data_IF_267099341095
#
_entry.id   IF_267099341095
#
_cell.length_a   1.000
_cell.length_b   1.000
_cell.length_c   1.000
_cell.angle_alpha   90.00
_cell.angle_beta   90.00
_cell.angle_gamma   90.00
#
_symmetry.space_group_name_H-M   'P 1'
#
loop_
_entity.id
_entity.type
_entity.pdbx_description
1 polymer ?
#
# COMPACT_ATOMS: atom_id res chain seq x y z
N UNK A 1 59.21 -4.36 -13.81
CA UNK A 1 58.60 -4.06 -13.12
C UNK A 1 57.54 -2.72 -13.39
N UNK A 2 57.38 -2.06 -14.39
CA UNK A 2 55.91 -1.62 -15.15
C UNK A 2 55.20 -2.30 -15.85
N UNK A 3 55.54 -3.23 -16.50
CA UNK A 3 54.79 -4.66 -16.93
C UNK A 3 54.25 -5.27 -15.70
N UNK A 4 54.75 -5.72 -14.70
CA UNK A 4 53.80 -6.48 -13.59
C UNK A 4 53.07 -5.80 -13.02
N UNK A 5 53.00 -4.25 -12.77
CA UNK A 5 52.31 -3.41 -12.01
C UNK A 5 51.04 -3.95 -12.68
N UNK A 6 51.15 -3.45 -13.87
CA UNK A 6 49.88 -3.77 -15.00
C UNK A 6 49.29 -4.75 -15.45
N UNK A 7 50.44 -6.11 -14.78
CA UNK A 7 49.13 -7.05 -15.30
C UNK A 7 48.63 -7.14 -13.71
N UNK A 8 49.07 -6.66 -12.18
CA UNK A 8 48.11 -6.86 -11.33
C UNK A 8 47.34 -6.18 -11.66
N UNK A 9 47.61 -5.02 -11.82
CA UNK A 9 45.89 -3.81 -12.05
C UNK A 9 44.87 -5.09 -12.71
N UNK A 10 45.18 -5.43 -13.75
CA UNK A 10 44.17 -5.62 -14.59
C UNK A 10 43.54 -7.21 -14.24
N UNK A 11 44.43 -8.25 -13.19
CA UNK A 11 44.05 -9.13 -12.33
C UNK A 11 42.58 -8.55 -11.24
N UNK A 12 43.26 -7.87 -10.32
CA UNK A 12 42.37 -6.70 -9.75
C UNK A 12 40.98 -6.22 -10.17
N UNK A 13 41.19 -5.77 -11.62
CA UNK A 13 40.18 -5.45 -12.23
C UNK A 13 38.99 -6.58 -12.54
N UNK A 14 39.50 -7.54 -13.18
CA UNK A 14 38.55 -8.93 -13.52
C UNK A 14 38.46 -9.39 -12.23
N UNK A 15 38.97 -9.62 -10.85
CA UNK A 15 38.23 -10.56 -10.20
C UNK A 15 37.03 -9.26 -9.47
N UNK A 16 37.42 -8.29 -9.11
CA UNK A 16 36.10 -6.96 -8.91
C UNK A 16 35.21 -7.06 -9.76
N UNK A 17 34.89 -7.48 -11.35
CA UNK A 17 34.00 -7.68 -11.68
C UNK A 17 33.04 -9.17 -11.91
N UNK A 18 33.90 -10.07 -11.50
CA UNK A 18 33.42 -11.46 -11.70
C UNK A 18 32.67 -11.65 -10.05
N UNK A 19 33.01 -11.11 -9.01
CA UNK A 19 32.73 -11.97 -7.78
C UNK A 19 31.54 -10.98 -6.28
N UNK A 20 31.41 -9.59 -7.25
CA UNK A 20 30.71 -8.40 -6.10
C UNK A 20 29.02 -8.37 -6.30
N UNK A 21 28.39 -9.29 -7.38
CA UNK A 21 27.34 -9.16 -7.45
C UNK A 21 26.79 -10.51 -7.75
N UNK A 22 27.34 -12.06 -7.30
CA UNK A 22 27.42 -13.25 -7.16
C UNK A 22 26.19 -13.28 -6.28
N UNK A 23 25.05 -13.93 -7.04
CA UNK A 23 23.89 -14.54 -6.56
C UNK A 23 22.91 -13.92 -5.16
N UNK A 24 23.12 -11.91 -6.43
CA UNK A 24 22.61 -10.80 -5.57
C UNK A 24 20.92 -11.00 -5.70
N UNK A 25 20.49 -11.77 -6.92
CA UNK A 25 19.20 -11.73 -6.85
C UNK A 25 18.70 -12.83 -5.65
N UNK A 26 19.45 -14.21 -4.95
CA UNK A 26 19.23 -14.87 -4.18
C UNK A 26 19.30 -14.39 -3.17
N UNK A 27 20.30 -13.55 -3.01
CA UNK A 27 20.27 -12.66 -1.65
C UNK A 27 19.83 -11.46 -1.28
N UNK A 28 19.34 -11.08 -2.55
CA UNK A 28 18.02 -10.19 -2.22
C UNK A 28 16.80 -10.53 -2.58
N UNK A 29 15.92 -11.76 -3.02
CA UNK A 29 15.02 -12.33 -2.39
C UNK A 29 14.33 -12.08 -1.15
N UNK A 30 13.36 -12.02 -0.67
CA UNK A 30 12.94 -11.82 0.38
C UNK A 30 12.08 -13.19 0.56
N UNK A 31 12.65 -14.41 1.22
CA UNK A 31 11.74 -15.63 1.13
C UNK A 31 10.78 -15.61 2.06
N UNK A 32 10.31 -14.22 2.85
CA UNK A 32 8.96 -14.54 3.26
C UNK A 32 7.94 -13.88 2.89
N UNK A 33 8.50 -13.37 1.52
CA UNK A 33 7.51 -12.53 0.34
C UNK A 33 6.19 -13.84 -0.29
N UNK A 34 5.06 -12.90 0.05
CA UNK A 34 3.83 -14.03 -0.88
C UNK A 34 4.28 -13.57 -2.26
N UNK A 35 4.42 -14.50 -3.27
CA UNK A 35 4.51 -14.44 -4.50
C UNK A 35 2.89 -14.60 -4.86
N UNK A 36 2.76 -13.94 -5.95
CA UNK A 36 0.89 -14.30 -6.34
C UNK A 36 0.22 -15.58 -7.15
N UNK A 37 1.19 -16.59 -6.91
CA UNK A 37 0.74 -17.99 -7.18
C UNK A 37 0.64 -18.68 -5.84
N UNK A 38 0.63 -18.30 -4.45
CA UNK A 38 0.92 -18.66 -3.40
C UNK A 38 -0.69 -17.64 -2.88
N UNK A 39 -0.85 -16.87 -3.24
CA UNK A 39 -1.89 -15.70 -2.53
C UNK A 39 -3.39 -16.00 -2.88
N UNK A 40 -4.27 -16.54 -1.89
CA UNK A 40 -5.48 -17.07 -2.06
C UNK A 40 -6.58 -15.25 -1.90
N UNK A 41 -6.72 -15.34 -3.10
CA UNK A 41 -7.24 -13.89 -3.52
C UNK A 41 -8.62 -13.63 -3.04
N UNK A 42 -8.95 -14.86 -2.23
CA UNK A 42 -10.55 -14.25 -1.15
C UNK A 42 -10.11 -13.58 0.26
N UNK A 43 -8.78 -13.42 0.13
CA UNK A 43 -8.71 -12.92 1.92
C UNK A 43 -8.51 -11.34 1.15
N UNK A 44 -8.20 -11.32 0.17
CA UNK A 44 -8.02 -9.57 -0.27
C UNK A 44 -9.21 -8.87 -0.06
N UNK A 45 -10.61 -9.23 -0.40
CA UNK A 45 -12.03 -8.83 -0.87
C UNK A 45 -12.21 -9.21 1.04
N UNK A 46 -12.03 -9.63 1.87
CA UNK A 46 -12.19 -9.83 3.46
C UNK A 46 -11.15 -8.70 4.00
N UNK A 47 -10.00 -8.51 3.76
CA UNK A 47 -9.56 -7.33 4.04
C UNK A 47 -9.58 -5.87 3.01
N UNK A 48 -10.04 -6.21 2.32
CA UNK A 48 -10.51 -4.56 1.69
C UNK A 48 -12.00 -4.53 2.18
N UNK A 49 -12.95 -5.18 2.44
CA UNK A 49 -14.02 -5.04 3.10
C UNK A 49 -13.94 -4.58 4.76
N UNK A 50 -12.89 -5.19 5.67
CA UNK A 50 -12.84 -4.49 6.54
C UNK A 50 -11.92 -3.43 7.00
N UNK A 51 -11.31 -3.04 5.94
CA UNK A 51 -10.59 -1.97 5.79
C UNK A 51 -11.54 -0.78 5.55
N UNK A 52 -12.08 -0.67 4.25
CA UNK A 52 -13.05 0.09 3.89
C UNK A 52 -14.49 0.67 5.21
N UNK A 53 -14.51 -0.16 5.61
CA UNK A 53 -16.11 -0.59 6.91
C UNK A 53 -15.77 0.15 8.28
N UNK A 54 -14.13 0.25 8.55
CA UNK A 54 -13.79 0.63 9.77
C UNK A 54 -12.61 1.67 9.77
N UNK A 55 -12.78 2.93 9.05
CA UNK A 55 -11.75 4.08 8.76
C UNK A 55 -11.35 4.74 10.36
N UNK A 56 -12.14 4.54 11.05
CA UNK A 56 -12.53 4.83 13.00
C UNK A 56 -11.86 6.16 13.02
N UNK A 57 -11.03 6.70 13.06
CA UNK A 57 -10.48 8.17 13.70
C UNK A 57 -10.88 9.06 12.34
N UNK A 58 -10.48 8.80 11.01
CA UNK A 58 -10.82 9.48 10.20
C UNK A 58 -12.40 9.88 9.73
N UNK A 59 -13.41 9.01 10.21
CA UNK A 59 -14.58 9.59 10.45
C UNK A 59 -15.22 10.00 11.41
N UNK A 60 -14.64 10.32 13.04
CA UNK A 60 -14.90 11.08 13.69
C UNK A 60 -14.85 12.49 13.69
N UNK A 61 -13.93 13.01 12.47
CA UNK A 61 -13.11 14.34 12.12
C UNK A 61 -14.68 14.99 11.77
N UNK A 62 -13.97 15.44 10.42
CA UNK A 62 -14.59 16.46 9.48
C UNK A 62 -16.30 15.92 9.33
N UNK A 63 -16.50 14.39 9.48
CA UNK A 63 -17.44 13.75 8.47
C UNK A 63 -18.52 13.53 10.08
N UNK A 64 -17.98 13.63 10.90
CA UNK A 64 -18.89 13.59 12.04
C UNK A 64 -19.36 15.09 12.85
N UNK A 65 -18.79 15.69 12.61
CA UNK A 65 -18.94 17.19 12.92
C UNK A 65 -19.43 18.22 11.87
N UNK A 66 -19.21 18.23 10.68
CA UNK A 66 -19.61 19.13 9.45
C UNK A 66 -21.62 18.70 9.22
N UNK A 67 -22.04 17.81 9.26
CA UNK A 67 -23.69 17.12 9.75
C UNK A 67 -23.86 17.25 11.03
N UNK A 68 -23.78 17.71 11.91
CA UNK A 68 -23.31 17.96 13.27
C UNK A 68 -24.14 16.84 13.79
N UNK A 69 -23.42 15.90 13.28
CA UNK A 69 -24.11 14.41 14.74
C UNK A 69 -23.35 14.51 15.50
N UNK A 70 -21.91 14.98 15.78
CA UNK A 70 -21.00 15.60 16.76
C UNK A 70 -20.69 16.64 16.74
N UNK A 71 -20.24 17.35 17.89
CA UNK A 71 -19.59 18.65 18.55
C UNK A 71 -18.44 18.23 19.62
N UNK A 72 -17.76 19.48 19.07
CA UNK A 72 -16.76 18.93 20.15
C UNK A 72 -16.41 19.88 20.89
N UNK A 73 -16.32 19.68 22.97
CA UNK A 73 -16.27 20.44 23.84
C UNK A 73 -14.72 20.39 24.00
N UNK A 74 -13.72 19.93 23.24
CA UNK A 74 -12.72 20.46 22.99
C UNK A 74 -11.56 21.21 21.78
N UNK A 75 -10.73 21.96 22.25
CA UNK A 75 -10.14 22.84 21.10
C UNK A 75 -9.55 21.97 20.16
N UNK A 76 -9.28 20.83 20.03
CA UNK A 76 -8.37 19.98 19.27
C UNK A 76 -9.15 19.74 17.81
N UNK A 77 -10.22 19.69 17.90
CA UNK A 77 -11.63 19.28 17.08
C UNK A 77 -12.22 20.22 16.37
N UNK A 78 -11.51 21.92 16.92
CA UNK A 78 -12.26 22.74 16.29
C UNK A 78 -12.61 23.15 14.64
N UNK A 79 -11.49 22.12 13.92
CA UNK A 79 -11.45 22.16 12.86
C UNK A 79 -12.93 21.82 11.98
N UNK A 80 -13.51 21.02 13.07
CA UNK A 80 -14.47 20.34 12.27
C UNK A 80 -16.09 20.69 12.71
N UNK A 81 -15.91 21.14 13.84
CA UNK A 81 -17.45 21.94 14.00
C UNK A 81 -17.43 23.68 13.87
N UNK A 82 -16.23 24.24 14.38
CA UNK A 82 -16.03 25.34 14.64
C UNK A 82 -15.08 26.36 12.92
N UNK A 83 -14.68 25.38 12.39
CA UNK A 83 -14.36 25.78 10.69
C UNK A 83 -13.09 26.21 11.25
N UNK A 84 -12.61 26.25 12.02
CA UNK A 84 -10.91 27.15 12.33
C UNK A 84 -9.95 26.40 11.98
N UNK A 85 -9.24 26.17 10.57
CA UNK A 85 -7.89 25.48 10.85
C UNK A 85 -6.79 25.69 12.29
N UNK A 86 -6.78 24.26 12.75
CA UNK A 86 -5.53 24.02 13.91
C UNK A 86 -4.43 23.11 13.22
N UNK A 87 -3.46 22.48 13.77
CA UNK A 87 -2.30 21.78 13.56
C UNK A 87 -3.62 20.39 13.02
N UNK A 88 -2.47 19.54 11.77
CA UNK A 88 -2.97 19.03 11.50
C UNK A 88 -4.13 18.44 10.37
N UNK A 89 -4.56 19.55 9.94
CA UNK A 89 -5.96 19.95 9.69
C UNK A 89 -5.81 19.23 7.96
N UNK A 90 -4.63 19.54 7.16
CA UNK A 90 -4.27 18.83 6.29
C UNK A 90 -3.99 17.01 5.94
N UNK A 91 -3.27 16.93 7.03
CA UNK A 91 -3.27 15.14 7.12
C UNK A 91 -4.70 14.74 7.76
N UNK A 92 -5.24 15.29 8.39
CA UNK A 92 -6.91 14.46 8.51
C UNK A 92 -7.70 14.66 7.36
N UNK A 93 -7.42 15.22 6.27
CA UNK A 93 -8.13 15.48 5.08
C UNK A 93 -7.35 14.55 4.11
N UNK A 94 -5.99 14.32 3.98
CA UNK A 94 -5.57 13.38 3.23
C UNK A 94 -5.78 11.67 4.10
N UNK A 95 -5.83 11.44 5.19
CA UNK A 95 -5.94 10.27 5.65
C UNK A 95 -6.95 9.50 5.40
N UNK A 96 -8.11 10.04 4.40
CA UNK A 96 -9.05 9.50 3.95
C UNK A 96 -9.26 9.18 2.54
N UNK A 97 -8.17 9.79 2.04
CA UNK A 97 -7.61 9.60 0.28
C UNK A 97 -6.58 8.56 0.69
N UNK A 98 -5.59 8.27 1.67
CA UNK A 98 -4.51 6.96 1.51
C UNK A 98 -5.30 5.80 2.61
N UNK A 99 -6.48 6.09 3.23
CA UNK A 99 -7.09 4.92 3.48
C UNK A 99 -8.21 4.64 2.35
N UNK A 100 -9.13 4.76 1.98
CA UNK A 100 -9.75 4.51 0.99
C UNK A 100 -8.87 4.03 -0.51
N UNK A 101 -7.72 4.58 -0.55
CA UNK A 101 -6.77 3.84 -1.71
C UNK A 101 -5.98 2.98 -1.27
N UNK A 102 -5.83 2.70 -0.55
CA UNK A 102 -5.25 1.79 0.28
C UNK A 102 -6.10 0.27 0.71
N UNK A 103 -7.75 0.59 0.60
CA UNK A 103 -8.51 -0.24 0.39
C UNK A 103 -8.92 -0.81 -1.03
N UNK A 104 -8.85 -0.36 -1.95
CA UNK A 104 -8.81 -0.28 -3.35
C UNK A 104 -7.78 -1.16 -3.93
N UNK A 105 -6.63 -0.63 -3.75
CA UNK A 105 -5.23 -1.38 -4.21
C UNK A 105 -5.63 -2.85 -3.67
N UNK A 106 -6.30 -3.52 -2.42
CA UNK A 106 -6.29 -4.89 -2.32
C UNK A 106 -7.38 -5.69 -3.00
N UNK A 107 -8.68 -4.75 -3.56
CA UNK A 107 -9.32 -5.12 -4.30
C UNK A 107 -8.85 -5.14 -5.65
N UNK A 108 -8.26 -3.94 -6.25
CA UNK A 108 -7.35 -3.85 -7.89
C UNK A 108 -5.98 -5.19 -7.57
N UNK A 109 -5.77 -5.68 -7.10
CA UNK A 109 -4.36 -7.03 -6.25
C UNK A 109 -5.55 -8.10 -6.59
N UNK A 110 -6.85 -8.02 -5.98
CA UNK A 110 -7.53 -9.56 -5.93
C UNK A 110 -8.22 -9.51 -7.74
N UNK A 111 -8.90 -8.62 -8.07
CA UNK A 111 -9.07 -8.59 -9.45
C UNK A 111 -7.39 -9.21 -10.72
N UNK A 112 -6.16 -8.24 -10.37
CA UNK A 112 -5.39 -9.17 -10.73
C UNK A 112 -5.21 -10.65 -10.73
N UNK A 113 -5.35 -10.72 -9.43
CA UNK A 113 -5.09 -12.11 -9.36
C UNK A 113 -5.97 -13.60 -9.69
N UNK A 114 -7.33 -12.90 -10.03
CA UNK A 114 -8.56 -13.44 -10.55
C UNK A 114 -8.84 -13.40 -12.13
N UNK A 115 -7.96 -12.50 -12.70
CA UNK A 115 -8.00 -11.97 -13.96
C UNK A 115 -8.12 -13.51 -15.04
N UNK A 116 -9.09 -13.33 -16.32
CA UNK A 116 -8.84 -14.88 -17.16
C UNK A 116 -9.09 -16.06 -16.15
N UNK A 117 -9.69 -16.12 -14.87
CA UNK A 117 -10.10 -17.65 -14.43
C UNK A 117 -11.38 -17.19 -14.47
N UNK A 118 -11.69 -18.37 -15.23
CA UNK A 118 -13.18 -18.19 -14.72
C UNK A 118 -13.71 -18.72 -13.88
N UNK A 119 -13.37 -19.77 -12.50
CA UNK A 119 -13.57 -20.34 -11.39
C UNK A 119 -14.04 -19.07 -10.47
N UNK A 120 -12.72 -17.85 -10.90
CA UNK A 120 -13.07 -16.92 -9.85
C UNK A 120 -13.87 -15.74 -10.48
N UNK A 121 -14.49 -16.17 -11.24
CA UNK A 121 -15.47 -14.94 -11.92
C UNK A 121 -16.50 -13.99 -11.59
N UNK A 122 -16.84 -14.30 -9.91
CA UNK A 122 -17.76 -14.07 -9.43
C UNK A 122 -16.65 -12.99 -8.74
N UNK A 123 -15.98 -13.48 -7.97
CA UNK A 123 -15.05 -12.82 -7.34
C UNK A 123 -14.01 -11.35 -7.64
N UNK A 124 -13.85 -11.67 -9.21
CA UNK A 124 -13.53 -10.63 -10.06
C UNK A 124 -14.55 -9.12 -9.91
N UNK A 125 -15.80 -9.63 -10.07
CA UNK A 125 -16.96 -8.89 -10.50
C UNK A 125 -17.32 -8.25 -9.29
N UNK A 126 -17.72 -9.00 -8.04
CA UNK A 126 -17.84 -8.31 -6.80
C UNK A 126 -16.36 -7.18 -6.38
N UNK A 127 -15.02 -7.51 -6.85
CA UNK A 127 -14.39 -6.71 -7.07
C UNK A 127 -14.87 -5.30 -7.14
N UNK A 128 -15.42 -5.13 -9.20
CA UNK A 128 -15.96 -4.14 -9.43
C UNK A 128 -16.75 -3.15 -8.26
N UNK A 129 -17.99 -3.83 -7.82
CA UNK A 129 -18.78 -3.33 -6.64
C UNK A 129 -17.93 -2.85 -5.45
N UNK A 130 -16.89 -3.36 -5.05
CA UNK A 130 -16.40 -2.71 -3.74
C UNK A 130 -15.46 -2.04 -4.53
N UNK A 131 -15.08 -1.93 -5.84
CA UNK A 131 -14.13 -0.37 -5.96
C UNK A 131 -15.36 0.53 -6.09
N UNK A 132 -16.55 0.38 -6.93
CA UNK A 132 -17.82 2.35 -6.52
C UNK A 132 -18.31 1.78 -5.34
N UNK A 133 -18.18 1.19 -4.00
CA UNK A 133 -18.24 1.88 -2.85
C UNK A 133 -17.06 2.37 -2.21
N UNK A 134 -16.13 2.15 -2.24
CA UNK A 134 -14.81 2.88 -1.83
C UNK A 134 -14.35 4.33 -2.85
N UNK A 135 -14.90 4.39 -3.73
CA UNK A 135 -14.58 5.86 -4.49
C UNK A 135 -15.53 5.79 -5.34
#
# INVERSE_FOLDING_TARGET
MKKSIIYGAMLAALVQTSGCTKDFDEISTNPREVTADKMDPNFLLSSAQWEFSNTGYTQLLFESMWPQVLASTFDYYGNGDKYTPSTNTVNYQNNLWDEEYRSASLIVEMQNLTKDNAQYSNLYNIGSLMKVMIM
#
